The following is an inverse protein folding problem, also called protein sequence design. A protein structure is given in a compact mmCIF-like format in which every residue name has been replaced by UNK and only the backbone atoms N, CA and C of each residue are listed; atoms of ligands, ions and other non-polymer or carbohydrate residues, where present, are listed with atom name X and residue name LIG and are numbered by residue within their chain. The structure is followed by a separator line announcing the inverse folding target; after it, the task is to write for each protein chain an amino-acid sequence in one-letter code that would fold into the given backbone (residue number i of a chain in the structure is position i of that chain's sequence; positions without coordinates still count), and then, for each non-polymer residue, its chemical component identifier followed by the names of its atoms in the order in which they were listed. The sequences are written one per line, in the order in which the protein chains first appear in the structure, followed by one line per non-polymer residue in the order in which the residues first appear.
data_IF_381966331890
#
_entry.id   IF_381966331890
#
_cell.length_a   1.000
_cell.length_b   1.000
_cell.length_c   1.000
_cell.angle_alpha   90.00
_cell.angle_beta   90.00
_cell.angle_gamma   90.00
#
_symmetry.space_group_name_H-M   'P 1'
#
loop_
_entity.id
_entity.type
_entity.pdbx_description
1 polymer ?
#
# COMPACT_ATOMS: atom_id res chain seq x y z
N UNK A 1 12.30 4.47 6.37
CA UNK A 1 11.56 3.11 6.32
C UNK A 1 11.87 2.83 4.78
N UNK A 2 12.25 1.08 5.39
CA UNK A 2 11.95 0.48 3.95
C UNK A 2 11.14 0.47 3.00
N UNK A 3 11.40 0.74 1.80
CA UNK A 3 10.34 0.14 0.02
C UNK A 3 9.97 -0.83 0.70
N UNK A 4 8.90 -1.71 0.50
CA UNK A 4 8.84 -3.51 0.62
C UNK A 4 8.37 -3.61 -0.40
N UNK A 5 7.06 -2.94 -1.14
CA UNK A 5 6.84 -3.39 -2.39
C UNK A 5 5.33 -2.17 -2.62
N UNK A 6 5.76 -2.46 -3.93
CA UNK A 6 4.95 -1.10 -4.90
C UNK A 6 3.60 -1.79 -5.74
N UNK A 7 2.40 -1.91 -5.62
CA UNK A 7 1.29 -2.02 -5.94
C UNK A 7 0.99 -1.73 -7.23
N UNK A 8 0.63 -1.06 -7.63
CA UNK A 8 0.26 0.06 -8.91
C UNK A 8 1.36 1.36 -8.83
N UNK A 9 1.74 1.01 -9.86
CA UNK A 9 3.31 1.95 -10.65
C UNK A 9 2.78 2.76 -12.04
N UNK A 10 1.19 3.00 -12.13
CA UNK A 10 0.70 3.76 -12.94
C UNK A 10 -0.48 4.60 -12.32
N UNK A 11 -0.59 5.93 -13.72
CA UNK A 11 -1.84 6.70 -13.13
C UNK A 11 -3.04 6.07 -13.74
N UNK A 12 -4.35 6.09 -12.89
CA UNK A 12 -5.41 5.84 -13.51
C UNK A 12 -6.26 6.79 -13.37
N UNK A 13 -7.40 6.67 -14.55
CA UNK A 13 -8.35 7.51 -14.78
C UNK A 13 -9.17 7.66 -13.71
N UNK A 14 -9.80 8.76 -13.38
CA UNK A 14 -11.09 8.57 -12.19
C UNK A 14 -12.19 7.28 -11.98
N UNK A 15 -11.79 6.89 -10.92
CA UNK A 15 -12.66 5.35 -10.91
C UNK A 15 -12.37 4.82 -9.38
N UNK A 16 -13.19 3.71 -9.69
CA UNK A 16 -13.21 2.66 -7.86
C UNK A 16 -11.77 1.58 -9.01
N UNK A 17 -10.63 1.62 -7.64
CA UNK A 17 -9.71 0.34 -7.94
C UNK A 17 -9.66 -0.59 -6.80
N UNK A 18 -9.70 -1.37 -6.73
CA UNK A 18 -8.77 -2.88 -6.01
C UNK A 18 -8.19 -3.40 -5.97
N UNK A 19 -6.50 -2.86 -4.99
CA UNK A 19 -5.79 -3.71 -5.04
C UNK A 19 -5.36 -4.87 -3.59
N UNK A 20 -4.71 -5.71 -4.38
CA UNK A 20 -4.86 -6.87 -3.53
C UNK A 20 -3.48 -6.61 -2.64
N UNK A 21 -2.98 -7.12 -1.48
CA UNK A 21 -1.47 -6.83 -0.82
C UNK A 21 -1.55 -8.45 -0.15
N UNK A 22 -0.77 -9.34 -0.86
CA UNK A 22 0.13 -10.43 -0.01
C UNK A 22 0.95 -10.19 0.54
N UNK A 23 0.97 -10.29 2.04
CA UNK A 23 1.37 -10.20 3.24
C UNK A 23 2.36 -11.43 3.41
N UNK A 24 2.36 -12.51 2.78
CA UNK A 24 3.12 -13.81 2.95
C UNK A 24 4.41 -13.38 2.63
N UNK A 25 5.54 -14.15 3.56
CA UNK A 25 7.06 -13.85 3.71
C UNK A 25 7.38 -12.56 4.76
N UNK A 26 6.26 -11.37 5.25
CA UNK A 26 6.77 -10.79 5.18
C UNK A 26 7.17 -11.26 6.99
N UNK A 27 7.87 -10.42 7.87
CA UNK A 27 7.67 -10.52 9.55
C UNK A 27 6.26 -9.85 10.04
N UNK A 28 5.87 -10.35 11.57
CA UNK A 28 4.91 -9.70 12.29
C UNK A 28 5.36 -8.33 12.84
N UNK A 29 4.54 -7.50 12.26
CA UNK A 29 4.98 -5.95 12.36
C UNK A 29 3.82 -4.73 11.92
N UNK A 30 4.55 -3.77 12.09
CA UNK A 30 4.13 -2.73 11.46
C UNK A 30 4.39 -1.93 10.17
N UNK A 31 3.43 -1.96 9.44
CA UNK A 31 3.48 -1.63 8.13
C UNK A 31 3.09 -0.40 7.90
N UNK A 32 3.53 0.35 7.00
CA UNK A 32 2.96 1.89 6.37
C UNK A 32 2.71 1.59 5.02
N UNK A 33 1.38 1.96 4.31
CA UNK A 33 0.84 2.01 2.87
C UNK A 33 0.83 3.20 2.60
N UNK A 34 1.34 3.58 1.43
CA UNK A 34 0.97 5.11 0.96
C UNK A 34 0.11 5.02 -0.48
N UNK A 35 -0.95 5.65 -0.83
CA UNK A 35 -1.85 5.73 -1.58
C UNK A 35 -1.79 7.24 -2.25
N UNK A 36 -0.90 7.59 -3.28
CA UNK A 36 -1.40 9.45 -4.49
C UNK A 36 -2.24 8.82 -5.27
N UNK A 37 -3.15 9.95 -4.94
CA UNK A 37 -4.55 10.07 -5.65
C UNK A 37 -4.93 11.53 -6.03
N UNK A 38 -4.02 12.09 -7.05
CA UNK A 38 -3.66 13.30 -7.78
C UNK A 38 -3.07 13.87 -6.98
N UNK A 39 -3.53 15.27 -6.09
CA UNK A 39 -2.74 15.89 -5.38
C UNK A 39 -2.94 15.33 -3.92
N UNK A 40 -3.60 14.46 -3.62
CA UNK A 40 -4.06 14.09 -2.34
C UNK A 40 -2.75 12.91 -2.23
N UNK A 41 -2.77 12.72 -0.80
CA UNK A 41 -1.43 11.51 -0.32
C UNK A 41 -1.71 10.56 0.96
N UNK A 42 -2.49 9.98 0.80
CA UNK A 42 -3.10 9.01 1.91
C UNK A 42 -2.05 8.04 2.60
N UNK A 43 -1.69 8.44 4.12
CA UNK A 43 -0.73 7.40 4.53
C UNK A 43 -1.77 6.84 5.59
N UNK A 44 -1.30 5.63 5.37
CA UNK A 44 -2.30 4.89 6.59
C UNK A 44 -1.46 3.50 7.46
N UNK A 45 -1.83 3.22 8.49
CA UNK A 45 -0.84 2.06 9.08
C UNK A 45 -1.58 0.64 9.22
N UNK A 46 -0.99 -0.01 8.85
CA UNK A 46 -0.91 -1.71 8.59
C UNK A 46 -0.65 -2.98 10.14
N UNK A 47 -0.77 -3.58 10.55
CA UNK A 47 -0.10 -4.47 11.15
C UNK A 47 -0.57 -6.05 10.95
N UNK A 48 0.89 -6.33 9.96
CA UNK A 48 1.08 -7.65 9.78
C UNK A 48 1.08 -8.53 11.22
N UNK A 49 0.22 -9.49 11.45
CA UNK A 49 -0.11 -10.80 12.33
C UNK A 49 0.36 -11.63 11.67
N UNK A 50 0.68 -12.77 12.74
CA UNK A 50 1.77 -13.77 12.22
C UNK A 50 0.74 -15.22 12.69
#
# INVERSE_FOLDING_TARGET
GRLVRTLVRQELDPGRYQASFDAAGLSGGVYFYRLHAGSGLITRKMVVVR
#
